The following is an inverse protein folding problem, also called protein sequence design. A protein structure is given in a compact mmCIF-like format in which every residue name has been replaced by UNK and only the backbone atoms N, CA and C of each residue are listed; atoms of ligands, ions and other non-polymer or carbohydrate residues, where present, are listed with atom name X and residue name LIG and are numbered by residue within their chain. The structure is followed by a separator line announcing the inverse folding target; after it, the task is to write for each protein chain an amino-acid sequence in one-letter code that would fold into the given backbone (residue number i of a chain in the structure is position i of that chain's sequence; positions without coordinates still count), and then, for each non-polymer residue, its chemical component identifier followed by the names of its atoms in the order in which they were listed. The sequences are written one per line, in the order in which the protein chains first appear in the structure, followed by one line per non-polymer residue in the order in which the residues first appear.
data_IF_775366544268
#
_entry.id   IF_775366544268
#
_cell.length_a   1.000
_cell.length_b   1.000
_cell.length_c   1.000
_cell.angle_alpha   90.00
_cell.angle_beta   90.00
_cell.angle_gamma   90.00
#
_symmetry.space_group_name_H-M   'P 1'
#
loop_
_entity.id
_entity.type
_entity.pdbx_description
1 polymer ?
#
# COMPACT_ATOMS: atom_id res chain seq x y z
N UNK A 1 -14.86 10.75 12.65
CA UNK A 1 -14.92 9.08 13.02
C UNK A 1 -16.30 8.97 13.97
N UNK A 2 -17.67 8.95 13.83
CA UNK A 2 -18.76 8.52 13.94
C UNK A 2 -18.40 6.62 15.16
N UNK A 3 -18.37 7.05 16.02
CA UNK A 3 -18.55 5.78 16.91
C UNK A 3 -18.91 5.61 17.46
N UNK A 4 -20.35 3.97 17.41
CA UNK A 4 -21.32 3.79 18.33
C UNK A 4 -21.00 3.67 19.63
N UNK A 5 -21.83 3.60 20.36
CA UNK A 5 -21.80 3.45 21.57
C UNK A 5 -21.19 2.48 22.51
N UNK A 6 -20.53 0.98 21.83
CA UNK A 6 -20.43 -0.16 22.11
C UNK A 6 -19.27 -0.06 21.39
N UNK A 7 -18.28 0.88 20.87
CA UNK A 7 -16.70 0.57 20.69
C UNK A 7 -16.03 0.71 21.70
N UNK A 8 -15.62 -0.61 21.76
CA UNK A 8 -14.46 -0.92 22.64
C UNK A 8 -13.03 -1.09 22.00
N UNK A 9 -12.10 0.38 22.69
CA UNK A 9 -10.38 0.01 21.54
C UNK A 9 -9.95 -1.35 21.79
N UNK A 10 -9.70 -1.93 20.97
CA UNK A 10 -8.73 -3.31 20.86
C UNK A 10 -7.74 -3.04 21.01
N UNK A 11 -6.71 -1.83 21.09
CA UNK A 11 -5.27 -1.99 20.98
C UNK A 11 -4.85 -1.33 19.98
N UNK A 12 -3.49 -1.10 19.58
CA UNK A 12 -2.78 -0.73 18.05
C UNK A 12 -1.87 -1.45 17.82
N UNK A 13 -1.82 -1.58 16.92
CA UNK A 13 -0.72 -2.04 15.76
C UNK A 13 0.21 -1.53 15.20
N UNK A 14 1.64 -1.76 15.47
CA UNK A 14 2.75 -0.74 14.41
C UNK A 14 2.83 -1.29 13.46
N UNK A 15 2.79 -1.23 12.20
CA UNK A 15 3.13 -1.68 10.76
C UNK A 15 3.82 -0.46 10.45
N UNK A 16 5.24 -1.31 10.10
CA UNK A 16 6.55 -0.50 9.37
C UNK A 16 6.65 -1.33 8.15
N UNK A 17 6.82 -0.44 7.24
CA UNK A 17 7.36 -0.75 5.67
C UNK A 17 8.69 -0.42 4.96
N UNK A 18 8.73 -0.61 4.52
CA UNK A 18 10.17 -0.46 3.49
C UNK A 18 9.56 -1.11 1.88
N UNK A 19 10.04 0.43 0.82
CA UNK A 19 9.96 0.20 -0.73
C UNK A 19 10.53 0.10 -1.38
N UNK A 20 10.95 -0.94 -2.10
CA UNK A 20 12.12 -0.36 -3.43
C UNK A 20 11.57 0.10 -4.62
N UNK A 21 11.80 1.14 -4.72
CA UNK A 21 11.43 2.33 -5.53
C UNK A 21 11.80 1.86 -7.08
N UNK A 22 12.28 1.06 -7.29
CA UNK A 22 13.41 0.29 -8.59
C UNK A 22 11.86 -0.89 -8.85
N UNK A 23 12.08 -1.84 -7.74
CA UNK A 23 11.16 -2.97 -8.03
C UNK A 23 9.68 -3.06 -7.99
N UNK A 24 9.30 -2.12 -7.22
CA UNK A 24 7.71 -2.00 -6.77
C UNK A 24 7.61 -2.72 -5.78
N UNK A 25 8.38 -3.24 -4.86
CA UNK A 25 8.24 -4.24 -3.82
C UNK A 25 8.12 -3.25 -2.49
N UNK A 26 7.21 -4.08 -1.72
CA UNK A 26 6.85 -4.01 -0.45
C UNK A 26 8.02 -4.80 0.04
N UNK A 27 8.51 -4.55 1.52
CA UNK A 27 8.87 -5.39 3.11
C UNK A 27 7.83 -4.47 4.19
N UNK A 28 7.49 -5.28 4.85
CA UNK A 28 6.73 -5.26 6.25
C UNK A 28 7.25 -5.79 7.70
N UNK A 29 6.99 -5.19 7.90
CA UNK A 29 6.75 -6.04 9.67
C UNK A 29 6.01 -5.00 10.69
N UNK A 30 4.96 -6.50 11.48
CA UNK A 30 3.98 -5.98 12.03
C UNK A 30 5.00 -5.86 13.48
N UNK A 31 4.14 -5.16 14.67
CA UNK A 31 5.17 -4.84 15.81
C UNK A 31 4.14 -3.97 16.98
N UNK A 32 4.13 -4.89 18.01
CA UNK A 32 2.89 -4.10 18.88
C UNK A 32 3.36 -2.71 19.56
N UNK A 33 4.78 -2.31 19.48
CA UNK A 33 5.12 -1.10 19.43
C UNK A 33 6.03 -0.33 18.59
N UNK A 34 6.08 0.86 17.96
CA UNK A 34 7.56 1.98 17.39
C UNK A 34 8.41 1.72 18.33
N UNK A 35 9.83 2.12 16.92
CA UNK A 35 10.76 2.03 17.96
C UNK A 35 12.00 1.69 16.99
N UNK A 36 13.09 1.57 17.55
CA UNK A 36 14.47 1.04 17.21
C UNK A 36 14.16 -0.02 16.91
N UNK A 37 14.36 -0.97 17.36
CA UNK A 37 14.39 -1.89 17.58
C UNK A 37 13.34 -3.18 16.39
N UNK A 38 12.46 -2.48 16.58
CA UNK A 38 11.09 -3.31 15.18
C UNK A 38 11.60 -2.39 13.82
N UNK A 39 11.72 -1.12 13.62
CA UNK A 39 12.78 -0.57 12.31
C UNK A 39 13.89 -1.03 12.34
N UNK A 40 15.13 -1.60 12.98
CA UNK A 40 16.11 -2.37 12.91
C UNK A 40 15.99 -3.95 12.13
N UNK A 41 14.62 -4.62 12.83
CA UNK A 41 14.51 -5.49 12.13
C UNK A 41 13.85 -5.93 10.98
N UNK A 42 13.27 -4.45 10.78
CA UNK A 42 12.82 -4.25 8.86
C UNK A 42 13.59 -4.34 8.45
N UNK A 43 15.01 -3.37 8.54
CA UNK A 43 16.04 -3.26 8.12
C UNK A 43 17.11 -4.30 7.89
N UNK A 44 17.17 -5.61 9.01
CA UNK A 44 17.63 -6.80 8.57
C UNK A 44 16.63 -7.47 7.61
N UNK A 45 15.47 -7.82 7.75
CA UNK A 45 14.69 -8.32 6.87
C UNK A 45 14.82 -8.19 5.09
N UNK A 46 15.12 -6.83 4.83
CA UNK A 46 15.55 -6.12 3.49
C UNK A 46 16.95 -6.24 3.55
N UNK A 47 17.88 -5.87 4.33
CA UNK A 47 19.31 -6.32 3.78
C UNK A 47 20.01 -7.75 4.10
N UNK A 48 19.40 -8.62 4.60
CA UNK A 48 19.70 -9.92 4.24
C UNK A 48 18.86 -10.40 2.97
N UNK A 49 18.21 -10.02 1.94
CA UNK A 49 17.71 -10.45 0.99
C UNK A 49 18.85 -10.07 -0.17
N UNK A 50 19.11 -10.70 -1.55
CA UNK A 50 18.96 -9.89 -2.74
C UNK A 50 17.98 -9.34 -3.61
N UNK A 51 18.70 -8.27 -4.06
CA UNK A 51 20.32 -7.84 -4.43
C UNK A 51 20.57 -7.16 -3.27
N UNK A 52 19.79 -6.53 -2.21
CA UNK A 52 20.52 -5.72 -1.36
C UNK A 52 21.73 -5.93 -0.42
N UNK A 53 21.58 -7.41 -0.10
CA UNK A 53 22.68 -8.01 0.55
C UNK A 53 24.16 -8.30 -0.32
N UNK A 54 24.09 -7.75 -1.60
CA UNK A 54 25.57 -7.64 -2.36
C UNK A 54 25.44 -6.82 -3.02
N UNK A 55 24.58 -5.68 -3.17
CA UNK A 55 24.56 -4.35 -3.64
C UNK A 55 25.45 -3.72 -3.20
N UNK A 56 26.54 -2.82 -3.83
CA UNK A 56 27.65 -1.89 -3.81
C UNK A 56 26.98 -0.70 -2.53
N UNK A 57 25.51 -0.23 -2.69
CA UNK A 57 25.39 0.41 -1.62
C UNK A 57 23.60 -0.18 -1.93
N UNK A 58 23.08 0.25 -0.45
CA UNK A 58 21.72 0.75 -0.73
C UNK A 58 21.23 1.93 0.47
N UNK A 59 20.54 2.87 -0.42
CA UNK A 59 20.41 4.29 0.08
C UNK A 59 18.73 4.07 0.93
N UNK A 60 18.72 4.16 2.12
CA UNK A 60 17.55 4.00 2.62
C UNK A 60 16.82 5.68 2.73
N UNK A 61 16.31 5.89 2.44
CA UNK A 61 15.76 7.72 2.26
C UNK A 61 15.05 6.83 3.20
N UNK A 62 14.63 8.19 4.29
CA UNK A 62 13.65 7.72 5.04
C UNK A 62 12.97 9.60 5.90
N UNK A 63 11.85 9.27 6.60
CA UNK A 63 11.72 11.03 7.22
C UNK A 63 12.13 10.60 8.47
N UNK A 64 12.11 11.48 9.36
CA UNK A 64 11.91 12.05 10.33
C UNK A 64 12.11 11.90 11.98
N UNK A 65 10.97 10.22 11.52
CA UNK A 65 10.50 9.55 12.60
C UNK A 65 11.59 9.48 13.93
N UNK A 66 11.16 8.93 15.16
CA UNK A 66 12.28 9.28 16.18
C UNK A 66 12.53 7.74 16.17
N UNK A 67 12.30 6.66 15.33
CA UNK A 67 12.98 5.50 15.52
C UNK A 67 14.41 5.45 14.63
N UNK A 68 14.52 6.40 13.66
CA UNK A 68 15.69 6.67 12.45
C UNK A 68 16.02 8.10 12.41
N UNK A 69 16.36 8.74 13.25
CA UNK A 69 16.25 9.80 13.05
C UNK A 69 17.86 10.18 13.64
N UNK A 70 18.56 11.11 12.84
CA UNK A 70 19.41 11.94 13.05
C UNK A 70 21.06 11.32 12.95
N UNK A 71 22.26 11.07 13.38
CA UNK A 71 23.29 11.06 13.62
C UNK A 71 23.48 9.08 13.92
N UNK A 72 22.59 8.96 15.30
CA UNK A 72 22.76 8.31 15.49
C UNK A 72 22.47 6.73 14.92
N UNK A 73 20.72 7.40 14.08
CA UNK A 73 20.14 6.06 13.37
C UNK A 73 21.15 6.27 12.05
N UNK A 74 21.85 7.02 11.40
CA UNK A 74 23.12 6.14 10.59
C UNK A 74 24.20 5.41 11.23
N UNK A 75 24.52 5.85 12.18
CA UNK A 75 25.41 4.98 12.82
C UNK A 75 25.12 3.47 13.02
N UNK A 76 24.47 3.23 14.11
CA UNK A 76 23.72 2.14 13.86
C UNK A 76 23.53 1.28 12.53
N UNK A 77 22.42 1.81 11.66
CA UNK A 77 22.53 1.57 10.23
C UNK A 77 24.09 0.93 9.75
N UNK A 78 24.77 1.94 9.37
CA UNK A 78 26.12 2.13 8.96
C UNK A 78 27.23 0.57 9.89
N UNK A 79 26.41 0.69 11.23
CA UNK A 79 27.81 -0.21 11.97
C UNK A 79 26.77 -1.84 11.29
N UNK A 80 25.62 -1.81 11.14
CA UNK A 80 24.89 -3.45 11.16
C UNK A 80 25.02 -3.19 9.61
N UNK A 81 25.30 -3.02 8.74
CA UNK A 81 25.28 -3.08 7.19
C UNK A 81 26.09 -2.00 6.00
N UNK A 82 27.68 -2.02 6.31
CA UNK A 82 28.31 -1.28 5.67
C UNK A 82 28.16 -0.75 4.47
N UNK A 83 27.03 -1.66 3.69
CA UNK A 83 26.51 -0.73 2.41
C UNK A 83 25.39 -0.12 2.31
N UNK A 84 25.10 -0.15 3.77
CA UNK A 84 23.47 0.64 3.84
C UNK A 84 23.89 1.82 3.97
N UNK A 85 23.18 3.07 3.24
CA UNK A 85 23.15 4.67 3.20
C UNK A 85 22.14 5.15 3.91
N UNK A 86 22.02 5.87 5.02
CA UNK A 86 20.59 6.57 5.47
C UNK A 86 20.49 7.91 4.63
N UNK A 87 20.08 8.22 4.10
CA UNK A 87 19.44 9.62 3.75
C UNK A 87 17.83 9.90 4.26
N UNK A 88 18.03 11.64 5.20
CA UNK A 88 16.78 11.68 5.76
C UNK A 88 15.84 12.55 4.73
N UNK A 89 14.46 12.54 4.28
CA UNK A 89 14.12 13.64 4.00
C UNK A 89 13.70 15.13 4.60
N UNK A 90 14.04 16.22 4.00
CA UNK A 90 13.89 17.77 4.63
C UNK A 90 12.79 17.56 5.71
N UNK A 91 13.18 18.18 6.67
CA UNK A 91 12.03 18.47 7.71
C UNK A 91 10.07 19.00 7.02
N UNK A 92 9.15 18.52 7.22
CA UNK A 92 8.25 18.44 7.01
C UNK A 92 7.73 17.96 5.54
N UNK A 93 9.00 17.39 4.99
CA UNK A 93 8.56 16.92 3.61
C UNK A 93 8.37 15.15 3.40
N UNK A 94 7.74 14.66 4.48
CA UNK A 94 7.86 13.27 4.70
C UNK A 94 7.24 12.57 3.38
N UNK A 95 5.99 13.69 2.94
CA UNK A 95 5.53 13.15 1.09
C UNK A 95 6.42 12.64 0.19
N UNK A 96 7.76 13.33 0.52
CA UNK A 96 9.01 12.44 -0.91
C UNK A 96 8.94 10.88 -0.66
N UNK A 97 8.90 10.51 0.50
CA UNK A 97 9.51 9.08 0.82
C UNK A 97 8.22 8.58 -0.20
N UNK A 98 8.53 7.96 -0.89
CA UNK A 98 7.49 7.15 -1.74
C UNK A 98 6.87 5.76 -0.90
N UNK A 99 6.83 5.42 0.37
CA UNK A 99 6.55 4.66 1.04
C UNK A 99 4.91 5.19 1.71
N UNK A 100 4.68 6.44 1.73
CA UNK A 100 3.95 7.13 2.24
C UNK A 100 2.91 6.97 1.21
N UNK A 101 3.05 6.39 0.41
CA UNK A 101 2.25 6.54 -1.22
C UNK A 101 1.52 5.30 -0.51
N UNK A 102 2.11 3.89 -0.39
CA UNK A 102 1.85 3.10 0.04
C UNK A 102 1.08 3.21 1.29
N UNK A 103 0.91 3.34 2.10
CA UNK A 103 0.60 3.64 3.29
C UNK A 103 -0.68 4.29 2.91
N UNK A 104 -0.59 5.61 2.13
CA UNK A 104 -2.09 5.70 1.89
C UNK A 104 -2.91 4.81 0.86
N UNK A 105 -2.18 3.69 0.14
CA UNK A 105 -3.06 2.45 -0.07
C UNK A 105 -3.32 1.70 0.81
N UNK A 106 -2.63 1.30 1.42
CA UNK A 106 -3.37 0.51 2.72
C UNK A 106 -4.12 1.31 3.65
N UNK A 107 -4.22 2.51 4.05
CA UNK A 107 -5.53 2.73 4.52
C UNK A 107 -6.82 3.21 3.94
N UNK A 108 -6.81 2.91 2.89
CA UNK A 108 -7.89 3.04 1.85
C UNK A 108 -8.20 1.89 1.49
N UNK A 109 -7.19 0.28 1.05
CA UNK A 109 -7.91 -0.60 0.66
C UNK A 109 -8.07 -1.99 1.51
N UNK A 110 -7.40 -1.09 2.80
CA UNK A 110 -6.97 -2.71 4.36
C UNK A 110 -7.53 -1.75 5.49
N UNK A 111 -7.51 -1.08 5.92
CA UNK A 111 -7.81 -0.13 7.43
C UNK A 111 -9.30 0.38 7.22
N UNK A 112 -10.04 0.34 6.03
CA UNK A 112 -10.88 1.13 5.85
C UNK A 112 -12.21 0.50 4.99
N UNK A 113 -13.60 -0.07 5.62
CA UNK A 113 -13.26 0.74 6.99
C UNK A 113 -12.45 0.05 8.45
N UNK A 114 -12.53 0.49 9.48
CA UNK A 114 -11.59 0.01 10.40
C UNK A 114 -12.46 -1.25 11.39
N UNK A 115 -12.87 -1.68 11.17
CA UNK A 115 -14.04 -2.82 11.87
C UNK A 115 -13.53 -4.21 12.49
N UNK A 116 -11.95 -4.24 12.27
CA UNK A 116 -11.62 -5.12 13.39
C UNK A 116 -11.99 -5.77 14.75
N UNK A 117 -12.15 -7.21 14.87
CA UNK A 117 -12.27 -7.57 15.65
C UNK A 117 -11.00 -7.82 16.75
N UNK A 118 -9.92 -8.48 16.05
CA UNK A 118 -8.37 -8.57 16.59
C UNK A 118 -7.13 -7.66 16.18
N UNK A 119 -6.19 -7.69 16.68
CA UNK A 119 -5.23 -7.40 16.45
C UNK A 119 -4.55 -7.76 15.32
N UNK A 120 -4.51 -9.50 15.59
CA UNK A 120 -4.03 -10.63 14.68
C UNK A 120 -4.80 -10.43 13.18
N UNK A 121 -6.14 -9.90 13.34
CA UNK A 121 -7.11 -9.79 12.06
C UNK A 121 -6.78 -8.62 11.40
N UNK A 122 -6.07 -7.56 12.02
CA UNK A 122 -5.62 -6.88 11.27
C UNK A 122 -3.87 -6.66 10.89
N UNK A 123 -2.90 -7.62 11.36
CA UNK A 123 -1.86 -8.25 11.38
C UNK A 123 -1.71 -9.05 9.43
N UNK A 124 -3.03 -10.21 9.72
CA UNK A 124 -3.43 -11.44 8.82
C UNK A 124 -3.69 -10.30 7.60
N UNK A 125 -4.50 -9.70 7.40
CA UNK A 125 -5.27 -8.55 6.22
C UNK A 125 -3.80 -7.66 5.65
N UNK A 126 -3.24 -7.01 6.62
CA UNK A 126 -1.93 -6.86 6.11
C UNK A 126 -0.74 -7.27 5.26
N UNK A 127 -0.69 -8.66 5.63
CA UNK A 127 0.55 -9.39 5.32
C UNK A 127 -0.18 -9.88 4.15
N UNK A 128 -1.44 -10.77 4.26
CA UNK A 128 -2.65 -11.02 2.72
C UNK A 128 -2.04 -9.50 1.64
N UNK A 129 -2.27 -8.44 2.02
CA UNK A 129 -2.25 -7.68 1.17
C UNK A 129 -0.58 -7.20 0.61
N UNK A 130 0.03 -7.14 0.91
CA UNK A 130 1.65 -7.05 1.12
C UNK A 130 1.87 -8.09 0.17
N UNK A 131 1.01 -9.42 -0.01
CA UNK A 131 1.57 -10.16 -0.70
C UNK A 131 0.85 -10.14 -2.07
N UNK A 132 -0.36 -9.47 -2.19
CA UNK A 132 -1.21 -9.49 -2.91
C UNK A 132 -0.77 -8.32 -4.10
N UNK A 133 -0.01 -6.90 -3.25
CA UNK A 133 0.08 -5.95 -3.74
C UNK A 133 1.70 -6.30 -4.72
N UNK A 134 2.67 -6.90 -4.35
CA UNK A 134 4.16 -7.53 -4.35
C UNK A 134 3.54 -8.13 -5.60
N UNK A 135 2.86 -8.77 -5.99
CA UNK A 135 2.17 -9.93 -6.77
C UNK A 135 1.86 -9.08 -8.48
N UNK A 136 1.45 -7.68 -8.14
CA UNK A 136 1.04 -7.21 -9.16
C UNK A 136 1.66 -5.42 -9.38
N UNK A 137 2.33 -5.25 -8.10
CA UNK A 137 2.96 -3.68 -8.31
C UNK A 137 3.83 -3.52 -9.70
N UNK A 138 3.94 -2.17 -9.84
CA UNK A 138 4.30 -1.59 -10.63
C UNK A 138 5.39 -0.29 -9.90
N UNK A 139 6.16 0.17 -10.33
CA UNK A 139 6.82 1.45 -9.75
C UNK A 139 6.42 2.19 -9.88
N UNK A 140 6.60 3.48 -9.13
CA UNK A 140 5.64 4.37 -9.34
C UNK A 140 5.87 5.40 -10.20
N UNK A 141 5.56 5.27 -11.66
CA UNK A 141 5.91 7.03 -12.26
C UNK A 141 5.52 8.27 -12.07
N UNK A 142 6.50 9.24 -11.53
CA UNK A 142 6.53 10.58 -11.02
C UNK A 142 6.17 11.08 -12.06
N UNK A 143 6.50 11.13 -13.56
CA UNK A 143 6.29 11.40 -14.88
C UNK A 143 5.29 11.21 -15.48
N UNK A 144 4.09 11.75 -15.51
CA UNK A 144 2.77 12.24 -16.20
C UNK A 144 3.18 12.91 -17.60
N UNK A 145 2.73 12.30 -18.16
CA UNK A 145 2.89 12.25 -20.13
C UNK A 145 1.46 12.47 -20.89
N UNK A 146 1.40 13.21 -21.73
CA UNK A 146 0.11 13.19 -22.47
C UNK A 146 -0.22 11.55 -23.23
N UNK A 147 0.52 10.33 -23.03
CA UNK A 147 0.25 9.36 -23.29
C UNK A 147 -0.53 8.82 -22.10
N UNK A 148 -0.01 9.24 -21.13
CA UNK A 148 -0.70 8.77 -19.67
C UNK A 148 -1.98 9.35 -19.62
N UNK A 149 -2.05 10.38 -20.22
CA UNK A 149 -3.46 11.00 -20.24
C UNK A 149 -4.43 10.57 -20.96
N UNK A 150 -3.83 10.01 -22.34
CA UNK A 150 -4.85 9.29 -23.27
C UNK A 150 -4.94 7.55 -22.33
N UNK A 151 -4.26 7.10 -21.77
CA UNK A 151 -4.75 5.63 -21.62
C UNK A 151 -5.49 6.08 -20.23
N UNK A 152 -5.41 6.86 -19.25
CA UNK A 152 -6.63 7.13 -18.19
C UNK A 152 -7.64 7.63 -18.52
N UNK A 153 -8.02 8.51 -19.74
CA UNK A 153 -8.91 8.46 -20.48
C UNK A 153 -9.86 7.34 -20.98
N UNK A 154 -9.38 6.60 -21.92
CA UNK A 154 -10.08 5.24 -22.43
C UNK A 154 -10.10 4.45 -20.78
N UNK A 155 -9.35 4.35 -19.88
CA UNK A 155 -9.69 3.71 -18.62
C UNK A 155 -11.31 3.98 -17.89
N UNK A 156 -11.30 5.68 -17.96
CA UNK A 156 -12.70 5.64 -17.46
C UNK A 156 -13.63 5.60 -18.03
N UNK A 157 -13.41 5.91 -19.61
CA UNK A 157 -14.11 5.44 -20.18
C UNK A 157 -15.62 3.81 -20.24
N UNK A 158 -14.07 2.93 -20.54
CA UNK A 158 -14.46 1.42 -20.23
C UNK A 158 -15.25 1.22 -18.73
N UNK A 159 -14.67 2.22 -17.30
CA UNK A 159 -15.13 1.90 -16.57
C UNK A 159 -16.90 2.34 -16.30
N UNK A 160 -17.15 3.33 -17.34
CA UNK A 160 -18.61 4.21 -17.69
C UNK A 160 -19.44 3.10 -18.39
N UNK A 161 -18.94 2.90 -19.31
CA UNK A 161 -19.37 1.63 -20.23
C UNK A 161 -19.99 0.06 -19.09
N UNK A 162 -18.78 -0.36 -18.40
CA UNK A 162 -19.20 -1.21 -17.28
C UNK A 162 -20.35 -1.21 -17.22
N UNK A 163 -20.32 0.08 -15.94
CA UNK A 163 -21.54 0.68 -14.46
C UNK A 163 -22.60 0.73 -15.93
N UNK A 164 -22.59 1.45 -16.86
CA UNK A 164 -24.04 1.54 -18.03
C UNK A 164 -24.84 0.02 -17.95
N UNK A 165 -24.00 -0.49 -18.57
CA UNK A 165 -24.24 -2.15 -18.58
C UNK A 165 -24.79 -3.00 -17.41
N UNK A 166 -24.14 -2.31 -16.23
CA UNK A 166 -24.14 -2.99 -14.82
C UNK A 166 -26.22 -2.75 -14.63
N UNK A 167 -26.13 -1.31 -15.37
CA UNK A 167 -27.45 -0.35 -14.79
C UNK A 167 -28.39 -0.81 -15.83
N UNK A 168 -28.62 -1.68 -16.74
CA UNK A 168 -29.42 -1.83 -18.07
C UNK A 168 -30.23 -3.26 -17.21
N UNK A 169 -32.06 -3.23 -17.14
CA UNK A 169 -32.40 -4.41 -16.49
C UNK A 169 -32.56 -5.57 -17.75
N UNK A 170 -32.40 -6.92 -17.62
CA UNK A 170 -33.10 -7.78 -18.47
C UNK A 170 -33.97 -7.21 -19.20
N UNK A 171 -33.98 -7.28 -20.50
CA UNK A 171 -35.60 -6.90 -21.69
C UNK A 171 -36.02 -7.45 -21.48
N UNK A 172 -37.71 -7.08 -20.65
CA UNK A 172 -38.83 -8.13 -20.44
C UNK A 172 -39.05 -8.06 -21.84
N UNK A 173 -38.55 -9.51 -22.03
CA UNK A 173 -38.89 -10.33 -23.91
C UNK A 173 -40.67 -10.32 -23.47
N UNK A 174 -41.41 -9.18 -23.24
CA UNK A 174 -42.88 -9.07 -24.12
C UNK A 174 -42.60 -9.15 -25.72
N UNK A 175 -43.28 -10.75 -26.23
CA UNK A 175 -43.11 -11.03 -27.88
C UNK A 175 -45.10 -10.59 -26.96
N UNK A 176 -45.44 -9.96 -28.35
CA UNK A 176 -46.87 -9.36 -28.41
C UNK A 176 -47.54 -11.25 -28.72
N UNK A 177 -48.17 -11.41 -28.07
CA UNK A 177 -49.04 -12.95 -28.61
C UNK A 177 -50.14 -12.72 -29.89
N UNK A 178 -49.01 -13.19 -30.74
CA UNK A 178 -50.26 -13.22 -31.84
C UNK A 178 -51.87 -13.65 -31.68
N UNK A 179 -52.55 -12.93 -31.82
CA UNK A 179 -54.00 -13.31 -32.41
C UNK A 179 -54.13 -14.52 -33.08
N UNK A 180 -54.17 -15.69 -32.93
CA UNK A 180 -54.78 -17.25 -33.79
C UNK A 180 -56.17 -16.83 -34.07
N UNK A 181 -56.78 -16.33 -35.50
CA UNK A 181 -57.64 -16.75 -36.19
C UNK A 181 -58.11 -17.86 -36.41
N UNK A 182 -59.73 -18.17 -35.92
CA UNK A 182 -60.13 -19.26 -35.89
C UNK A 182 -61.59 -18.90 -36.27
N UNK A 183 -62.27 -19.27 -37.83
CA UNK A 183 -62.81 -19.72 -38.84
C UNK A 183 -65.08 -19.00 -37.69
#
# INVERSE_FOLDING_TARGET
MRVNHEYQRGGALAYLAAYDVHQARVFSHCSAKTGIIPFMTLVEKVMTQEPYASAKRVFWVVDNGSSHRGQAAIGRLTKRFPNAVMVHTPTHASCLNQVEIFFSIVQRKVVTPNDFTSLEQVEDRLTAFEQHYNATARPFRWKFTPADLEDLMARIERHEQKEQNLQQPPGCDHQPAGLAHAA
#
